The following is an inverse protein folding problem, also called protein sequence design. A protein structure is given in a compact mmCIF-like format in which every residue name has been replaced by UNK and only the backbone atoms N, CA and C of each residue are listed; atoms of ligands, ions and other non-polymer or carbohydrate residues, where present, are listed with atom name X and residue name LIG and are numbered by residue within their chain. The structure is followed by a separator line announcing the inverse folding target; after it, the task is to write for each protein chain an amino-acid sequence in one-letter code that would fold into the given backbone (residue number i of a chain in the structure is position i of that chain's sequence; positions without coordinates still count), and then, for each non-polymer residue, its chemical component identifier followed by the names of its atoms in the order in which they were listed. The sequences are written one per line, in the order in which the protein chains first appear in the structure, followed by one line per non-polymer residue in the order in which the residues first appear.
data_IF_476309680598
#
_entry.id   IF_476309680598
#
_cell.length_a   1.000
_cell.length_b   1.000
_cell.length_c   1.000
_cell.angle_alpha   90.00
_cell.angle_beta   90.00
_cell.angle_gamma   90.00
#
_symmetry.space_group_name_H-M   'P 1'
#
loop_
_entity.id
_entity.type
_entity.pdbx_description
1 polymer ?
#
# COMPACT_ATOMS: atom_id res chain seq x y z
N UNK A 1 11.09 -9.53 6.58
CA UNK A 1 11.53 -8.22 6.66
C UNK A 1 11.63 -7.29 8.13
N UNK A 2 10.67 -6.83 8.02
CA UNK A 2 10.83 -5.93 9.17
C UNK A 2 10.31 -6.83 10.79
N UNK A 3 9.54 -7.62 11.11
CA UNK A 3 9.72 -8.16 12.58
C UNK A 3 11.45 -8.71 12.64
N UNK A 4 11.98 -9.28 11.89
CA UNK A 4 13.20 -9.63 11.58
C UNK A 4 13.92 -8.42 11.84
N UNK A 5 13.84 -7.37 11.70
CA UNK A 5 14.60 -5.82 12.27
C UNK A 5 14.26 -5.42 13.17
N UNK A 6 13.31 -6.50 14.20
CA UNK A 6 13.20 -6.26 15.91
C UNK A 6 12.26 -5.49 16.04
N UNK A 7 11.08 -5.38 14.88
CA UNK A 7 9.53 -4.47 15.32
C UNK A 7 8.54 -5.63 15.56
N UNK A 8 8.08 -5.08 16.47
CA UNK A 8 6.85 -6.23 17.54
C UNK A 8 5.79 -6.29 16.15
N UNK A 9 5.43 -7.23 16.05
CA UNK A 9 4.18 -7.20 15.11
C UNK A 9 3.17 -6.82 15.28
N UNK A 10 2.62 -6.26 16.93
CA UNK A 10 1.83 -5.83 17.20
C UNK A 10 1.71 -4.19 16.81
N UNK A 11 3.02 -3.40 16.28
CA UNK A 11 3.51 -2.31 16.24
C UNK A 11 3.17 -2.04 14.27
N UNK A 12 2.80 -3.45 13.77
CA UNK A 12 2.46 -3.62 12.04
C UNK A 12 1.28 -3.24 12.05
N UNK A 13 0.79 -2.82 11.03
CA UNK A 13 -0.51 -2.85 10.82
C UNK A 13 -0.89 -3.10 9.16
N UNK A 14 -1.18 -4.28 8.79
CA UNK A 14 -1.21 -4.34 6.91
C UNK A 14 -2.54 -4.47 6.66
N UNK A 15 -2.74 -3.50 5.48
CA UNK A 15 -3.93 -3.37 4.85
C UNK A 15 -4.30 -4.22 3.99
N UNK A 16 -5.19 -4.71 4.61
CA UNK A 16 -5.81 -5.65 3.12
C UNK A 16 -6.62 -5.12 2.15
N UNK A 17 -6.63 -3.65 1.56
CA UNK A 17 -6.65 -3.37 0.85
C UNK A 17 -6.10 -3.71 -0.63
N UNK A 18 -6.36 -3.96 -1.66
CA UNK A 18 -6.09 -4.67 -2.84
C UNK A 18 -6.34 -3.59 -4.35
N UNK A 19 -5.25 -3.26 -4.10
CA UNK A 19 -5.47 -1.85 -5.60
C UNK A 19 -5.80 -2.41 -7.30
N UNK A 20 -5.40 -4.20 -7.16
CA UNK A 20 -5.88 -4.27 -8.44
C UNK A 20 -7.64 -5.01 -8.33
N UNK A 21 -7.64 -5.63 -7.34
CA UNK A 21 -9.34 -5.99 -7.31
C UNK A 21 -10.38 -4.49 -6.97
N UNK A 22 -10.02 -3.66 -6.09
CA UNK A 22 -10.72 -2.80 -5.75
C UNK A 22 -10.39 -1.58 -7.05
N UNK A 23 -11.80 -0.75 -7.44
CA UNK A 23 -11.69 -0.28 -9.04
C UNK A 23 -11.97 1.22 -8.78
N UNK A 24 -11.57 1.46 -7.06
CA UNK A 24 -11.86 2.99 -6.44
C UNK A 24 -10.25 3.71 -6.70
N UNK A 25 -8.76 2.26 -6.67
CA UNK A 25 -7.59 2.61 -6.57
C UNK A 25 -7.56 2.31 -8.01
N UNK A 26 -6.23 3.27 -8.48
CA UNK A 26 -5.43 3.01 -9.46
C UNK A 26 -4.88 1.57 -9.58
N UNK A 27 -4.12 0.90 -10.58
CA UNK A 27 -3.87 -0.46 -11.02
C UNK A 27 -2.91 -0.39 -11.93
N UNK A 28 -1.52 -0.68 -11.93
CA UNK A 28 -0.39 -0.77 -12.92
C UNK A 28 -1.09 -1.89 -13.79
N UNK A 29 -0.78 -3.14 -12.70
CA UNK A 29 -1.50 -4.28 -13.28
C UNK A 29 -2.36 -4.50 -13.91
N UNK A 30 -3.39 -4.32 -13.23
CA UNK A 30 -4.96 -3.81 -14.48
C UNK A 30 -5.27 -3.12 -15.13
N UNK A 31 -5.13 -2.32 -14.96
CA UNK A 31 -4.96 -0.96 -15.89
C UNK A 31 -3.79 -1.36 -17.31
N UNK A 32 -2.84 -2.60 -17.35
CA UNK A 32 -2.08 -2.56 -18.49
C UNK A 32 -1.49 -1.15 -18.57
N UNK A 33 -0.81 -0.88 -17.73
CA UNK A 33 0.07 0.49 -17.69
C UNK A 33 -0.27 1.57 -18.21
N UNK A 34 -1.13 1.51 -18.34
CA UNK A 34 -1.64 3.34 -18.37
C UNK A 34 -3.46 3.22 -17.31
N UNK A 35 -2.40 3.99 -16.07
CA UNK A 35 -2.87 4.48 -15.15
C UNK A 35 -2.47 5.45 -14.58
N UNK A 36 -3.09 6.35 -13.61
CA UNK A 36 -2.72 7.18 -12.49
C UNK A 36 -1.90 6.46 -11.41
N UNK A 37 -1.76 7.25 -10.74
CA UNK A 37 -0.78 7.18 -9.47
C UNK A 37 -1.56 7.54 -8.05
N UNK A 38 -1.60 6.71 -7.10
CA UNK A 38 -1.75 7.10 -5.74
C UNK A 38 -0.41 8.00 -4.94
N UNK A 39 -0.43 8.52 -3.90
CA UNK A 39 0.34 8.87 -3.34
C UNK A 39 -0.02 9.02 -1.46
N UNK A 40 1.59 8.42 -0.98
CA UNK A 40 1.46 8.03 0.47
C UNK A 40 2.01 9.54 0.73
N UNK A 41 1.72 9.55 2.05
CA UNK A 41 2.26 10.65 2.91
C UNK A 41 2.52 10.64 4.17
N UNK A 42 3.11 11.41 5.15
CA UNK A 42 3.61 11.44 6.35
C UNK A 42 3.80 12.37 6.87
N UNK A 43 3.97 12.97 7.75
CA UNK A 43 3.87 14.39 8.46
C UNK A 43 3.65 14.50 9.75
N UNK A 44 4.80 15.12 10.52
CA UNK A 44 4.37 15.22 12.10
C UNK A 44 4.00 16.95 11.91
N UNK A 45 3.51 17.15 12.81
CA UNK A 45 2.95 18.55 13.24
C UNK A 45 3.53 19.32 13.90
#
# INVERSE_FOLDING_TARGET
ELINTGIPDENITVSQMCTHCNSEFYSYRRDKGMTGSMAAFMELR
#
